data_IF_096359523477
#
_entry.id   IF_096359523477
#
_cell.length_a   1.000
_cell.length_b   1.000
_cell.length_c   1.000
_cell.angle_alpha   90.00
_cell.angle_beta   90.00
_cell.angle_gamma   90.00
#
_symmetry.space_group_name_H-M   'P 1'
#
loop_
_entity.id
_entity.type
_entity.pdbx_description
1 polymer ?
#
# COMPACT_ATOMS: atom_id res chain seq x y z
N UNK A 1 45.28 38.41 16.90
CA UNK A 1 44.40 39.95 17.08
C UNK A 1 43.52 39.37 15.47
N UNK A 2 44.54 39.79 14.20
CA UNK A 2 44.01 39.61 12.94
C UNK A 2 43.30 38.26 12.83
N UNK A 3 43.85 37.11 13.47
CA UNK A 3 42.59 35.74 13.34
C UNK A 3 41.58 36.03 13.95
N UNK A 4 41.42 36.75 15.22
CA UNK A 4 39.45 36.88 15.87
C UNK A 4 38.91 37.89 14.79
N UNK A 5 39.59 39.18 14.73
CA UNK A 5 38.86 40.50 13.22
C UNK A 5 38.03 38.98 12.19
N UNK A 6 39.05 37.90 11.67
CA UNK A 6 38.60 36.90 9.97
C UNK A 6 37.85 36.42 10.44
N UNK A 7 37.73 35.60 12.21
CA UNK A 7 36.65 34.62 12.51
C UNK A 7 34.72 35.53 13.24
N UNK A 8 35.13 36.48 13.30
CA UNK A 8 34.24 37.81 13.98
C UNK A 8 33.92 38.21 12.28
N UNK A 9 34.42 38.82 11.67
CA UNK A 9 34.21 39.14 10.49
C UNK A 9 33.30 38.45 9.03
N UNK A 10 33.71 37.02 9.45
CA UNK A 10 33.43 35.80 8.75
C UNK A 10 31.93 35.23 9.23
N UNK A 11 31.95 35.17 10.66
CA UNK A 11 30.95 34.49 11.61
C UNK A 11 29.95 35.51 11.29
N UNK A 12 30.03 37.12 11.17
CA UNK A 12 29.34 37.98 10.97
C UNK A 12 28.17 38.01 9.74
N UNK A 13 29.16 38.03 8.57
CA UNK A 13 28.79 37.37 7.44
C UNK A 13 27.69 36.51 7.48
N UNK A 14 27.99 35.87 8.29
CA UNK A 14 27.12 34.25 7.85
C UNK A 14 25.73 34.46 8.82
N UNK A 15 25.88 34.34 10.00
CA UNK A 15 24.79 35.63 10.95
C UNK A 15 24.10 36.67 10.16
N UNK A 16 24.33 37.50 9.44
CA UNK A 16 23.66 38.45 8.68
C UNK A 16 23.26 37.51 7.38
N UNK A 17 23.42 36.86 6.72
CA UNK A 17 23.22 36.07 5.68
C UNK A 17 21.81 35.14 5.95
N UNK A 18 22.11 33.84 7.50
CA UNK A 18 20.89 33.96 7.88
C UNK A 18 19.96 34.69 8.34
N UNK A 19 20.34 35.30 8.59
CA UNK A 19 18.80 36.47 9.42
C UNK A 19 18.21 37.25 8.44
N UNK A 20 19.11 37.23 6.99
CA UNK A 20 18.42 37.86 5.74
C UNK A 20 17.60 36.78 5.36
N UNK A 21 18.37 35.80 4.85
CA UNK A 21 16.97 34.34 4.96
C UNK A 21 15.69 34.19 5.51
N UNK A 22 16.21 34.36 6.59
CA UNK A 22 14.94 33.92 7.71
C UNK A 22 13.94 35.36 7.62
N UNK A 23 14.37 36.71 7.52
CA UNK A 23 13.38 37.45 6.69
C UNK A 23 12.62 37.72 5.36
N UNK A 24 13.66 37.01 4.53
CA UNK A 24 13.11 36.80 3.67
C UNK A 24 11.80 35.88 3.21
N UNK A 25 12.27 34.73 3.81
CA UNK A 25 11.37 33.98 4.23
C UNK A 25 10.16 34.06 4.94
N UNK A 26 10.36 34.78 6.11
CA UNK A 26 8.92 35.03 6.64
C UNK A 26 8.07 36.50 5.58
N UNK A 27 8.51 37.34 4.91
CA UNK A 27 8.26 37.93 3.45
C UNK A 27 7.69 37.69 2.45
N UNK A 28 8.24 36.45 2.04
CA UNK A 28 8.15 35.56 0.93
C UNK A 28 7.62 34.08 0.62
N UNK A 29 7.84 33.78 1.63
CA UNK A 29 6.80 32.30 2.43
C UNK A 29 5.73 32.31 2.64
N UNK A 30 5.27 33.74 3.48
CA UNK A 30 4.63 33.38 3.95
C UNK A 30 3.09 34.10 3.20
N UNK A 31 2.31 32.66 2.79
CA UNK A 31 1.00 32.85 2.12
C UNK A 31 -0.11 33.13 2.46
N UNK A 32 0.08 33.34 4.23
CA UNK A 32 -1.31 33.74 5.16
C UNK A 32 -2.07 32.48 5.08
N UNK A 33 -3.18 32.66 5.61
CA UNK A 33 -4.20 31.69 6.12
C UNK A 33 -4.64 31.33 4.58
N UNK A 34 -4.64 30.43 4.21
CA UNK A 34 -5.69 29.68 3.22
C UNK A 34 -6.90 29.00 3.43
N UNK A 35 -7.48 28.75 2.79
CA UNK A 35 -9.21 28.41 3.19
C UNK A 35 -8.87 26.60 1.81
N UNK A 36 -9.50 25.51 2.72
CA UNK A 36 -9.27 24.48 1.87
C UNK A 36 -10.86 23.63 2.26
N UNK A 37 -11.44 24.02 0.71
CA UNK A 37 -12.59 23.78 1.12
C UNK A 37 -12.54 22.36 0.17
N UNK A 38 -12.97 21.48 1.06
CA UNK A 38 -13.02 20.01 0.70
C UNK A 38 -14.76 19.37 0.36
N UNK A 39 -14.97 18.88 -1.31
CA UNK A 39 -16.08 18.60 -1.30
C UNK A 39 -17.36 19.36 -1.15
N UNK A 40 -17.09 20.70 -1.53
CA UNK A 40 -18.14 21.75 -1.30
C UNK A 40 -18.66 21.59 -0.15
N UNK A 41 -18.26 21.44 1.68
CA UNK A 41 -18.59 21.34 2.74
C UNK A 41 -19.31 22.55 3.42
N UNK A 42 -19.81 22.51 4.72
CA UNK A 42 -20.37 23.78 4.93
C UNK A 42 -19.55 24.15 5.85
N UNK A 43 -18.12 23.66 6.14
CA UNK A 43 -17.00 24.95 6.88
C UNK A 43 -15.74 24.53 5.95
N UNK A 44 -15.09 25.31 5.30
CA UNK A 44 -13.61 25.19 4.71
C UNK A 44 -12.65 25.03 6.05
N UNK A 45 -11.49 24.52 5.99
CA UNK A 45 -10.75 24.66 6.68
C UNK A 45 -9.30 25.60 6.45
N UNK A 46 -8.94 26.13 7.75
CA UNK A 46 -8.22 27.52 7.54
C UNK A 46 -6.73 26.95 8.11
N UNK A 47 -5.84 27.20 6.76
CA UNK A 47 -4.92 26.70 6.76
C UNK A 47 -3.76 27.29 6.83
N UNK A 48 -2.39 27.10 6.86
CA UNK A 48 -1.16 27.98 6.77
C UNK A 48 -0.64 27.85 5.22
N UNK A 49 -0.57 28.44 4.53
CA UNK A 49 0.12 28.36 3.00
C UNK A 49 1.22 28.00 3.73
N UNK A 50 1.77 27.41 2.18
CA UNK A 50 2.90 26.67 1.92
C UNK A 50 3.58 25.69 2.12
N UNK A 51 2.57 24.64 2.89
CA UNK A 51 2.40 23.26 3.33
C UNK A 51 2.08 22.68 1.97
N UNK A 52 2.56 21.33 1.80
CA UNK A 52 2.00 20.59 0.29
C UNK A 52 0.52 20.05 0.53
N UNK A 53 -0.17 20.05 -0.02
CA UNK A 53 -2.17 19.55 -0.15
C UNK A 53 -1.94 18.05 0.96
N UNK A 54 -0.88 17.44 0.62
CA UNK A 54 -0.54 16.25 1.23
C UNK A 54 -0.62 16.18 2.87
N UNK A 55 0.40 16.68 3.44
CA UNK A 55 0.85 17.67 4.57
C UNK A 55 -0.49 18.04 5.19
N UNK A 56 -1.07 19.07 4.89
CA UNK A 56 -1.97 19.47 5.41
C UNK A 56 -3.48 19.25 5.64
N UNK A 57 -3.90 18.06 4.73
CA UNK A 57 -4.72 17.05 4.99
C UNK A 57 -4.43 16.03 5.84
N UNK A 58 -3.06 15.46 6.20
CA UNK A 58 -2.54 14.72 7.21
C UNK A 58 -2.92 15.00 8.20
N UNK A 59 -2.52 16.54 8.76
CA UNK A 59 -2.21 17.47 9.86
C UNK A 59 -3.99 18.03 10.38
N UNK A 60 -4.68 17.93 9.48
CA UNK A 60 -6.19 18.29 9.39
C UNK A 60 -7.12 16.44 9.71
N UNK A 61 -6.23 15.16 9.97
CA UNK A 61 -7.06 13.99 10.21
C UNK A 61 -7.48 13.34 9.07
N UNK A 62 -7.17 13.99 7.53
CA UNK A 62 -7.52 13.28 6.81
C UNK A 62 -6.27 12.68 5.68
N UNK A 63 -6.74 11.28 5.51
CA UNK A 63 -5.29 10.76 5.25
C UNK A 63 -5.78 9.81 3.99
N UNK A 64 -4.80 10.33 2.89
CA UNK A 64 -4.83 10.26 1.66
C UNK A 64 -3.66 9.26 1.34
N UNK A 65 -3.77 8.06 0.79
CA UNK A 65 -2.76 7.13 0.10
C UNK A 65 -1.29 8.05 -0.49
N UNK A 66 -0.13 7.71 0.16
CA UNK A 66 1.28 8.03 0.20
C UNK A 66 2.47 7.07 0.28
N UNK A 67 2.32 6.13 -0.38
CA UNK A 67 3.46 4.98 0.16
C UNK A 67 4.86 5.38 -0.15
N UNK A 68 4.88 6.42 -0.98
CA UNK A 68 6.58 7.05 -1.06
C UNK A 68 6.49 8.58 0.24
N UNK A 69 5.61 8.37 1.14
CA UNK A 69 5.84 9.60 2.56
C UNK A 69 5.83 11.12 1.32
N UNK A 70 4.82 11.07 0.21
CA UNK A 70 5.03 12.50 0.26
C UNK A 70 5.80 12.94 -1.04
N UNK A 71 7.24 12.27 -1.36
CA UNK A 71 8.15 12.39 -2.27
C UNK A 71 7.92 12.64 -4.06
N UNK A 72 6.94 12.22 -4.14
CA UNK A 72 6.14 12.49 -5.55
C UNK A 72 6.56 11.19 -6.41
N UNK A 73 7.02 9.83 -5.90
CA UNK A 73 7.64 8.91 -6.68
C UNK A 73 6.46 7.79 -6.60
N UNK A 74 5.53 7.29 -6.19
CA UNK A 74 4.43 6.53 -5.96
C UNK A 74 3.11 6.67 -6.99
N UNK A 75 2.74 8.22 -7.00
CA UNK A 75 1.58 8.04 -7.80
C UNK A 75 0.21 8.06 -6.72
N UNK A 76 0.41 7.44 -6.14
CA UNK A 76 -0.99 7.05 -5.38
C UNK A 76 -1.77 8.24 -4.74
N UNK A 77 -0.95 8.98 -4.27
CA UNK A 77 -2.19 10.58 -3.37
C UNK A 77 -2.75 11.43 -4.61
N UNK A 78 -3.42 11.11 -5.72
CA UNK A 78 -4.43 11.51 -6.12
C UNK A 78 -5.36 11.66 -5.81
N UNK A 79 -5.78 13.50 -5.92
CA UNK A 79 -7.18 13.88 -6.13
C UNK A 79 -7.41 14.93 -6.58
N UNK A 80 -8.83 15.50 -7.13
CA UNK A 80 -9.24 16.03 -7.77
C UNK A 80 -8.84 17.49 -7.28
N UNK A 81 -8.07 18.39 -7.80
CA UNK A 81 -8.69 19.73 -7.53
C UNK A 81 -8.83 21.01 -8.22
N UNK A 82 -10.31 21.28 -7.72
CA UNK A 82 -11.04 21.59 -8.81
C UNK A 82 -10.09 23.70 -8.80
N UNK A 83 -9.71 24.17 -8.22
CA UNK A 83 -9.13 25.45 -7.92
C UNK A 83 -8.06 25.67 -7.10
N UNK A 84 -7.01 26.24 -7.53
CA UNK A 84 -5.75 26.48 -6.30
C UNK A 84 -4.74 25.80 -6.62
N UNK A 85 -4.77 24.98 -7.24
CA UNK A 85 -3.78 23.75 -7.51
C UNK A 85 -3.02 23.85 -8.26
N UNK A 86 -2.70 25.20 -8.77
CA UNK A 86 -1.44 25.59 -10.19
C UNK A 86 -1.65 24.88 -11.24
N UNK A 87 -0.70 25.04 -12.18
CA UNK A 87 -0.26 24.04 -13.43
C UNK A 87 0.71 22.89 -12.91
N UNK A 88 -0.24 21.41 -13.99
CA UNK A 88 0.69 20.55 -13.52
C UNK A 88 2.11 20.34 -13.81
N UNK A 89 2.95 20.10 -12.28
CA UNK A 89 4.29 19.68 -12.68
C UNK A 89 4.94 18.55 -13.33
N UNK A 90 5.88 18.34 -13.54
CA UNK A 90 7.09 17.45 -14.40
C UNK A 90 7.08 16.05 -13.03
N UNK A 91 7.06 16.22 -12.22
CA UNK A 91 6.91 15.71 -11.13
C UNK A 91 5.59 14.69 -11.21
N UNK A 92 4.47 15.21 -11.59
CA UNK A 92 3.17 14.95 -11.44
C UNK A 92 2.95 13.95 -13.28
N UNK A 93 3.62 14.41 -14.05
CA UNK A 93 3.35 13.85 -15.47
C UNK A 93 3.43 12.41 -15.89
N UNK A 94 4.80 11.97 -14.92
CA UNK A 94 4.71 10.51 -15.50
C UNK A 94 3.60 9.66 -14.88
N UNK A 95 2.98 10.41 -13.85
CA UNK A 95 1.52 9.54 -12.79
C UNK A 95 0.11 9.74 -13.38
N UNK A 96 0.29 10.53 -14.49
CA UNK A 96 -1.34 11.31 -14.67
C UNK A 96 -1.51 10.85 -16.40
N UNK A 97 -2.80 10.21 -16.40
CA UNK A 97 -2.87 10.17 -17.62
C UNK A 97 -3.92 11.71 -18.30
N UNK A 98 -4.02 11.36 -19.31
CA UNK A 98 -4.71 12.73 -20.20
C UNK A 98 -6.23 12.96 -20.08
N UNK A 99 -6.70 11.62 -19.16
CA UNK A 99 -8.25 12.38 -18.88
C UNK A 99 -8.06 12.59 -17.41
N UNK A 100 -7.15 12.03 -16.52
CA UNK A 100 -7.10 12.23 -15.33
C UNK A 100 -6.59 14.22 -15.50
N UNK A 101 -5.63 14.74 -16.26
CA UNK A 101 -5.14 15.69 -16.40
C UNK A 101 -6.48 16.48 -16.73
N UNK A 102 -7.43 16.32 -17.57
CA UNK A 102 -8.56 16.71 -18.19
C UNK A 102 -9.82 16.86 -16.66
N UNK A 103 -9.89 15.99 -16.13
CA UNK A 103 -10.37 16.22 -14.69
C UNK A 103 -9.78 16.90 -13.71
N UNK A 104 -8.99 17.85 -13.78
CA UNK A 104 -8.20 18.00 -12.57
C UNK A 104 -7.48 17.21 -11.37
N UNK A 105 -7.29 16.10 -11.73
CA UNK A 105 -6.41 15.06 -11.04
C UNK A 105 -5.16 15.88 -10.91
N UNK A 106 -4.61 15.93 -9.71
CA UNK A 106 -3.24 16.23 -8.84
C UNK A 106 -2.80 15.42 -7.72
N UNK A 107 -1.51 15.59 -7.81
CA UNK A 107 -0.75 14.77 -6.73
C UNK A 107 -1.04 15.54 -5.86
N UNK A 108 -1.40 15.21 -4.53
CA UNK A 108 -1.73 15.84 -3.26
C UNK A 108 -0.10 16.00 -2.59
N UNK A 109 0.83 15.27 -2.47
CA UNK A 109 2.37 15.71 -2.01
C UNK A 109 3.17 16.84 -2.96
N UNK A 110 2.65 17.14 -4.30
CA UNK A 110 3.43 17.81 -4.88
C UNK A 110 2.81 19.58 -5.12
N UNK A 111 1.63 19.17 -4.96
CA UNK A 111 0.49 20.60 -5.07
C UNK A 111 0.95 20.86 -3.68
N UNK A 112 1.65 22.73 -3.40
CA UNK A 112 1.85 23.20 -2.09
C UNK A 112 0.50 24.34 -2.26
N UNK A 113 0.16 24.99 -1.34
CA UNK A 113 -1.05 25.44 -0.97
C UNK A 113 -0.81 27.05 -0.90
N UNK A 114 -0.78 27.95 -2.02
CA UNK A 114 -0.32 29.54 -1.62
C UNK A 114 -1.35 30.38 -1.90
N UNK A 115 -2.84 29.83 -2.73
CA UNK A 115 -4.22 30.26 -2.45
C UNK A 115 -5.40 29.47 -1.64
N UNK A 116 -6.51 30.01 -1.87
CA UNK A 116 -7.71 29.23 -1.29
C UNK A 116 -7.62 28.23 -2.72
N UNK A 117 -8.12 26.93 -1.88
CA UNK A 117 -8.12 25.41 -2.47
C UNK A 117 -9.03 24.94 -2.65
N UNK A 118 -9.52 24.37 -3.78
CA UNK A 118 -10.92 23.13 -3.57
C UNK A 118 -10.65 22.07 -4.05
N UNK A 119 -11.16 20.72 -3.32
CA UNK A 119 -10.68 19.73 -3.33
C UNK A 119 -11.86 18.72 -3.78
N UNK A 120 -12.02 17.82 -4.09
CA UNK A 120 -12.85 17.00 -4.33
C UNK A 120 -11.79 15.12 -3.72
N UNK A 121 -12.59 14.78 -2.63
CA UNK A 121 -12.09 13.67 -2.09
C UNK A 121 -12.98 12.52 -1.82
N UNK A 122 -12.96 11.73 -2.27
CA UNK A 122 -13.88 10.46 -2.64
C UNK A 122 -14.21 10.16 -1.13
N UNK A 123 -15.40 9.61 -0.94
CA UNK A 123 -15.50 9.23 0.69
C UNK A 123 -14.95 8.26 1.28
N UNK A 124 -14.97 6.90 0.98
CA UNK A 124 -14.12 6.15 1.30
C UNK A 124 -12.27 6.24 1.74
N UNK A 125 -11.77 7.62 0.83
CA UNK A 125 -10.62 8.15 1.82
C UNK A 125 -10.98 8.90 3.14
N UNK A 126 -12.17 9.78 3.28
CA UNK A 126 -13.02 10.17 4.20
C UNK A 126 -13.18 9.47 5.25
N UNK A 127 -13.08 8.05 5.19
CA UNK A 127 -13.62 6.84 6.74
C UNK A 127 -12.23 6.29 6.46
N UNK A 128 -10.80 6.75 6.27
CA UNK A 128 -9.70 6.33 7.18
C UNK A 128 -9.19 6.51 8.21
N UNK A 129 -9.16 6.21 9.11
CA UNK A 129 -8.83 6.59 9.91
C UNK A 129 -7.31 6.35 10.85
N UNK A 130 -7.11 6.31 11.94
CA UNK A 130 -5.72 6.36 12.10
C UNK A 130 -5.86 5.32 13.89
N UNK A 131 -4.77 4.62 13.63
CA UNK A 131 -4.69 3.31 14.59
C UNK A 131 -3.83 3.23 15.03
N UNK A 132 -3.70 3.13 16.70
CA UNK A 132 -2.87 2.45 17.40
C UNK A 132 -3.48 1.01 17.77
N UNK A 133 -2.02 0.43 18.02
CA UNK A 133 -1.84 -1.22 18.20
C UNK A 133 -0.99 -1.52 18.46
N UNK A 134 -1.41 -2.55 19.55
CA UNK A 134 0.18 -3.35 20.02
C UNK A 134 0.39 -4.83 18.82
N UNK A 135 1.90 -4.90 19.10
CA UNK A 135 2.35 -5.97 18.59
C UNK A 135 1.40 -7.59 19.06
N UNK A 136 0.90 -8.19 19.29
CA UNK A 136 -0.06 -9.59 19.81
C UNK A 136 1.53 -10.45 19.92
N UNK A 137 1.47 -10.98 18.82
CA UNK A 137 2.55 -11.72 18.08
C UNK A 137 3.25 -11.86 16.58
N UNK A 138 4.32 -12.32 17.08
CA UNK A 138 5.36 -12.61 15.37
C UNK A 138 5.71 -13.56 15.35
N UNK A 139 5.76 -14.16 14.22
CA UNK A 139 6.48 -15.67 13.38
C UNK A 139 7.36 -15.20 12.62
N UNK A 140 8.47 -15.80 12.39
CA UNK A 140 8.84 -15.99 10.88
C UNK A 140 8.63 -17.28 9.99
N UNK A 141 7.87 -16.45 9.10
CA UNK A 141 7.82 -17.16 7.96
C UNK A 141 8.56 -17.79 7.10
N UNK A 142 9.92 -17.56 6.41
CA UNK A 142 11.06 -17.47 5.95
C UNK A 142 12.05 -16.91 6.28
N UNK A 143 13.24 -17.10 5.61
CA UNK A 143 14.21 -16.57 6.26
C UNK A 143 14.61 -14.70 5.58
N UNK A 144 13.31 -14.63 5.07
CA UNK A 144 12.77 -12.89 4.69
C UNK A 144 11.25 -12.54 4.98
N UNK A 145 10.80 -13.50 5.41
CA UNK A 145 9.56 -13.25 5.73
C UNK A 145 8.99 -13.10 6.85
N UNK A 146 8.21 -12.01 7.74
CA UNK A 146 7.97 -12.21 8.77
C UNK A 146 6.23 -11.76 9.32
N UNK A 147 5.62 -12.61 9.39
CA UNK A 147 4.14 -12.77 10.27
C UNK A 147 4.18 -11.66 11.21
N UNK A 148 3.38 -10.75 11.59
CA UNK A 148 3.47 -10.08 12.74
C UNK A 148 1.61 -9.56 12.35
N UNK A 149 1.44 -9.97 13.55
CA UNK A 149 -0.06 -9.71 14.00
C UNK A 149 -0.36 -8.92 15.38
N UNK A 150 -1.07 -7.55 14.59
CA UNK A 150 -1.15 -6.07 15.87
C UNK A 150 -2.67 -6.38 16.69
N UNK A 151 -2.96 -6.17 17.84
CA UNK A 151 -4.24 -5.91 18.42
C UNK A 151 -4.66 -4.73 18.57
N UNK A 152 -5.72 -3.95 17.58
CA UNK A 152 -6.10 -2.70 17.85
C UNK A 152 -6.48 -2.51 19.21
N UNK A 153 -6.20 -1.05 19.37
CA UNK A 153 -6.06 -0.15 20.47
C UNK A 153 -7.47 0.46 20.43
N UNK A 154 -7.05 1.61 19.74
CA UNK A 154 -8.28 2.62 19.49
C UNK A 154 -8.14 3.45 18.11
N UNK A 155 -8.42 3.05 16.83
CA UNK A 155 -10.16 2.63 16.99
C UNK A 155 -9.62 0.69 17.60
N UNK A 156 -10.83 0.06 18.14
CA UNK A 156 -10.27 -1.16 18.20
C UNK A 156 -10.93 -1.91 17.07
N UNK A 157 -11.62 -1.92 16.64
CA UNK A 157 -12.18 -2.31 15.45
C UNK A 157 -12.06 -1.72 13.50
N UNK A 158 -11.35 -2.46 13.01
CA UNK A 158 -10.86 -1.86 11.42
C UNK A 158 -12.08 -2.42 10.47
N UNK A 159 -12.93 -1.67 9.77
CA UNK A 159 -13.54 -2.85 8.84
C UNK A 159 -12.83 -1.97 7.01
N UNK A 160 -12.36 -3.78 6.98
CA UNK A 160 -11.93 -3.74 6.19
C UNK A 160 -12.44 -4.44 4.79
N UNK A 161 -12.47 -4.36 3.49
CA UNK A 161 -12.47 -4.76 2.22
C UNK A 161 -11.25 -6.04 1.77
N UNK A 162 -11.66 -7.07 1.48
CA UNK A 162 -10.54 -7.95 0.92
C UNK A 162 -10.02 -7.27 0.25
N UNK A 163 -8.73 -7.58 0.38
CA UNK A 163 -7.17 -7.15 -0.74
C UNK A 163 -7.18 -5.83 -0.32
N UNK A 164 -7.33 -5.78 0.64
CA UNK A 164 -6.86 -4.06 1.26
C UNK A 164 -5.62 -3.86 2.11
N UNK A 165 -4.98 -2.64 1.95
CA UNK A 165 -3.92 -2.10 3.02
C UNK A 165 -3.66 -1.53 4.17
N UNK A 166 -2.94 -1.39 5.02
CA UNK A 166 -2.66 -0.53 5.85
C UNK A 166 -1.11 0.83 5.11
N UNK A 167 -1.11 2.08 6.00
CA UNK A 167 0.07 2.57 5.87
C UNK A 167 0.60 2.71 7.03
N UNK A 168 2.11 1.76 7.23
CA UNK A 168 2.28 1.89 8.19
C UNK A 168 3.35 3.19 9.47
N UNK A 169 3.62 3.70 10.48
CA UNK A 169 4.11 4.90 10.51
C UNK A 169 5.93 3.87 11.15
N UNK A 170 6.67 4.12 10.58
CA UNK A 170 8.15 4.34 10.72
C UNK A 170 8.93 4.96 11.12
N UNK A 171 9.29 4.80 12.30
CA UNK A 171 10.42 6.24 12.70
C UNK A 171 11.72 6.10 11.90
N UNK A 172 11.84 7.12 11.14
CA UNK A 172 13.32 7.63 10.49
C UNK A 172 14.03 8.85 10.85
N UNK A 173 15.10 8.97 10.66
CA UNK A 173 16.09 10.31 11.33
C UNK A 173 15.72 11.65 10.51
N UNK A 174 14.89 11.57 9.74
CA UNK A 174 14.26 12.52 8.56
C UNK A 174 12.94 13.45 9.23
N UNK A 175 12.62 12.34 10.04
CA UNK A 175 11.10 12.38 10.66
C UNK A 175 10.39 10.86 10.31
N UNK A 176 8.76 10.31 10.85
CA UNK A 176 8.39 9.36 10.44
C UNK A 176 8.40 9.10 9.20
N UNK A 177 7.70 7.71 8.60
CA UNK A 177 7.61 7.42 7.47
C UNK A 177 6.39 6.87 7.09
N UNK A 178 5.68 6.43 6.16
CA UNK A 178 4.35 5.99 5.69
C UNK A 178 4.50 5.00 4.73
N UNK A 179 4.55 3.57 4.85
CA UNK A 179 5.00 2.64 3.92
C UNK A 179 3.69 1.64 4.14
N UNK A 180 3.53 0.97 2.74
CA UNK A 180 1.71 0.14 2.56
C UNK A 180 2.12 -1.11 2.75
N UNK A 181 1.65 -2.22 3.37
CA UNK A 181 1.33 -3.14 3.71
C UNK A 181 0.47 -3.85 3.78
N UNK A 182 0.16 -4.77 2.57
CA UNK A 182 -1.34 -5.63 2.60
C UNK A 182 -1.23 -6.43 3.97
N UNK A 183 -2.93 -5.96 4.22
CA UNK A 183 -3.60 -6.90 5.67
C UNK A 183 -3.95 -7.92 5.39
N UNK A 184 -3.23 -9.24 5.84
CA UNK A 184 -3.18 -10.08 5.84
C UNK A 184 -4.03 -11.38 6.75
N UNK A 185 -4.74 -10.71 7.61
CA UNK A 185 -5.93 -11.49 8.26
C UNK A 185 -7.46 -11.11 7.41
N UNK A 186 -8.17 -12.15 7.89
CA UNK A 186 -9.23 -12.19 7.32
C UNK A 186 -10.44 -10.84 7.90
N UNK A 187 -11.31 -10.22 6.55
CA UNK A 187 -12.42 -9.40 6.96
C UNK A 187 -12.93 -9.43 8.03
N UNK A 188 -13.54 -10.33 8.73
CA UNK A 188 -14.53 -10.85 9.91
C UNK A 188 -13.28 -10.93 11.21
N UNK A 189 -11.98 -10.83 11.63
CA UNK A 189 -11.19 -10.48 12.60
C UNK A 189 -10.81 -8.80 12.73
N UNK A 190 -11.90 -8.02 12.65
CA UNK A 190 -11.80 -7.06 12.93
C UNK A 190 -10.64 -6.00 13.74
N UNK A 191 -10.58 -7.00 15.02
CA UNK A 191 -9.84 -6.34 16.04
C UNK A 191 -8.28 -6.61 16.01
N UNK A 192 -8.02 -7.44 14.89
CA UNK A 192 -6.67 -7.93 14.24
C UNK A 192 -6.46 -7.15 13.14
N UNK A 193 -5.53 -6.55 12.73
CA UNK A 193 -4.55 -6.30 11.53
C UNK A 193 -2.94 -7.60 11.36
N UNK A 194 -2.79 -8.48 10.44
CA UNK A 194 -1.77 -9.45 10.39
C UNK A 194 -1.28 -8.37 9.04
N UNK A 195 -0.05 -8.72 9.01
CA UNK A 195 1.20 -8.21 7.97
C UNK A 195 1.85 -9.47 7.48
N UNK A 196 2.41 -9.67 6.30
CA UNK A 196 3.34 -10.72 5.78
C UNK A 196 4.37 -9.69 6.04
N UNK A 197 5.90 -9.50 6.07
CA UNK A 197 6.60 -8.26 6.04
C UNK A 197 7.89 -8.95 5.66
N UNK A 198 8.28 -8.86 3.81
CA UNK A 198 9.63 -9.32 3.50
C UNK A 198 10.49 -8.13 3.81
N UNK A 199 11.76 -8.65 4.81
CA UNK A 199 13.09 -7.68 4.82
C UNK A 199 13.93 -7.46 3.80
N UNK A 200 13.92 -5.80 3.74
CA UNK A 200 14.48 -5.18 2.41
C UNK A 200 15.66 -4.35 2.90
N UNK A 201 16.87 -4.72 2.31
CA UNK A 201 17.81 -4.22 2.97
C UNK A 201 18.02 -2.40 3.05
N UNK A 202 18.27 -2.23 3.99
CA UNK A 202 18.41 -0.86 4.38
C UNK A 202 17.04 -0.14 4.19
N UNK A 203 15.39 -0.73 4.08
CA UNK A 203 14.63 -0.76 4.09
C UNK A 203 13.73 -0.36 5.24
N UNK A 204 13.31 1.60 5.39
CA UNK A 204 13.60 1.47 6.86
C UNK A 204 11.87 0.52 7.17
N UNK A 205 10.94 0.90 6.71
CA UNK A 205 9.63 0.17 7.15
C UNK A 205 9.80 -1.55 7.42
N UNK A 206 10.71 -1.76 6.32
CA UNK A 206 10.67 -3.35 6.79
C UNK A 206 11.61 -3.77 7.83
N UNK A 207 12.61 -2.91 8.35
CA UNK A 207 13.55 -2.99 9.16
C UNK A 207 12.74 -2.51 10.43
N UNK A 208 12.19 -1.74 10.37
CA UNK A 208 11.12 -1.30 12.00
C UNK A 208 10.37 -2.29 12.20
N UNK A 209 9.71 -2.96 11.34
CA UNK A 209 8.76 -3.89 11.18
C UNK A 209 9.29 -5.13 11.74
N UNK A 210 10.34 -5.85 11.07
CA UNK A 210 11.21 -6.72 11.49
C UNK A 210 11.84 -6.49 13.26
N UNK A 211 11.99 -5.47 13.88
CA UNK A 211 12.54 -5.50 15.25
C UNK A 211 11.40 -5.39 15.83
N UNK A 212 10.15 -5.48 15.39
CA UNK A 212 9.16 -5.20 16.71
C UNK A 212 9.26 -6.84 17.52
N UNK A 213 8.44 -6.27 18.91
CA UNK A 213 8.76 -7.31 19.74
C UNK A 213 7.03 -7.10 20.17
N UNK A 214 6.53 -8.39 20.61
CA UNK A 214 5.20 -8.91 21.70
C UNK A 214 5.19 -7.58 22.83
N UNK A 215 4.00 -6.91 22.88
CA UNK A 215 4.48 -5.53 23.89
C UNK A 215 3.95 -4.49 22.92
N UNK A 216 4.99 -4.29 21.81
CA UNK A 216 5.47 -3.12 21.51
C UNK A 216 4.30 -2.23 20.79
N UNK A 217 4.67 -0.70 20.41
CA UNK A 217 3.03 0.11 20.11
C UNK A 217 3.21 -0.02 18.40
N UNK A 218 2.55 0.10 17.86
CA UNK A 218 2.46 0.36 16.68
C UNK A 218 1.02 0.96 16.12
N UNK A 219 1.84 2.30 14.92
CA UNK A 219 1.02 3.24 14.51
C UNK A 219 0.30 3.28 13.01
N UNK A 220 -0.89 3.37 12.64
CA UNK A 220 -0.71 3.05 11.06
C UNK A 220 -2.08 3.84 10.62
N UNK A 221 -2.15 3.99 9.33
CA UNK A 221 -3.45 4.75 8.82
C UNK A 221 -4.20 3.50 8.09
N UNK A 222 -5.45 3.33 7.98
CA UNK A 222 -5.91 2.80 6.97
C UNK A 222 -7.78 2.58 7.37
N UNK A 223 -8.48 1.39 6.53
CA UNK A 223 -8.01 0.77 5.53
C UNK A 223 -7.52 1.55 4.48
N UNK A 224 -6.68 0.88 3.03
CA UNK A 224 -6.72 1.47 1.64
C UNK A 224 -6.98 0.56 0.75
N UNK A 225 -7.02 0.67 -0.28
CA UNK A 225 -6.96 0.20 -1.81
C UNK A 225 -8.59 0.14 -2.47
N UNK A 226 -8.33 -0.20 -4.34
CA UNK A 226 -9.35 -0.35 -4.87
C UNK A 226 -10.16 -1.09 -5.53
N UNK A 227 -9.57 -2.42 -5.02
CA UNK A 227 -10.18 -3.71 -5.71
C UNK A 227 -11.67 -4.10 -4.49
N UNK A 228 -12.40 -4.30 -5.55
CA UNK A 228 -13.86 -4.54 -5.09
C UNK A 228 -14.12 -6.05 -5.87
N UNK A 229 -13.93 -7.12 -4.36
CA UNK A 229 -14.83 -8.42 -5.07
C UNK A 229 -16.02 -8.43 -5.67
N UNK A 230 -15.81 -8.86 -6.84
CA UNK A 230 -17.28 -9.54 -7.20
C UNK A 230 -18.26 -10.06 -6.08
N UNK A 231 -19.52 -9.69 -6.39
CA UNK A 231 -20.57 -10.69 -5.14
C UNK A 231 -20.96 -11.88 -6.02
N UNK A 232 -20.42 -12.28 -7.62
CA UNK A 232 -21.74 -12.86 -8.08
C UNK A 232 -21.23 -14.42 -7.53
N UNK A 233 -21.59 -15.41 -7.11
CA UNK A 233 -21.02 -16.77 -6.97
C UNK A 233 -20.88 -16.98 -8.37
N UNK A 234 -21.30 -17.32 -9.34
CA UNK A 234 -20.77 -17.63 -10.93
C UNK A 234 -19.66 -17.14 -10.93
N UNK A 235 -19.12 -16.13 -10.71
CA UNK A 235 -17.95 -15.54 -10.88
C UNK A 235 -16.55 -16.15 -10.69
N UNK A 236 -15.70 -17.25 -10.47
CA UNK A 236 -14.51 -17.72 -9.78
C UNK A 236 -13.66 -16.92 -9.35
N UNK A 237 -13.40 -16.92 -7.97
CA UNK A 237 -11.79 -16.04 -8.10
C UNK A 237 -10.68 -16.48 -8.15
N UNK A 238 -9.61 -15.97 -8.66
CA UNK A 238 -8.23 -16.10 -9.42
C UNK A 238 -7.46 -15.38 -7.90
N UNK A 239 -6.55 -15.83 -7.11
CA UNK A 239 -5.57 -15.26 -6.75
C UNK A 239 -4.28 -15.28 -7.16
N UNK A 240 -3.56 -14.87 -7.56
CA UNK A 240 -2.03 -14.95 -7.86
C UNK A 240 -1.22 -14.13 -6.76
N UNK A 241 -0.25 -15.19 -6.10
CA UNK A 241 1.17 -14.59 -5.00
C UNK A 241 2.01 -14.85 -5.46
N UNK A 242 3.17 -14.30 -5.31
CA UNK A 242 4.91 -14.09 -4.56
C UNK A 242 5.35 -13.41 -3.49
N UNK A 243 5.87 -14.03 -3.02
CA UNK A 243 6.61 -13.47 -1.77
C UNK A 243 5.83 -13.02 -0.98
N UNK A 244 5.99 -11.78 -0.69
CA UNK A 244 4.97 -11.28 0.47
C UNK A 244 3.68 -11.18 -0.04
N UNK A 245 3.15 -11.41 -1.26
CA UNK A 245 1.92 -11.03 -2.09
C UNK A 245 1.22 -12.48 -1.52
N UNK A 246 1.59 -12.93 -0.62
CA UNK A 246 0.61 -13.88 -0.05
C UNK A 246 -0.22 -13.30 0.68
N UNK A 247 0.18 -12.43 1.71
CA UNK A 247 -0.75 -11.73 2.40
C UNK A 247 -2.13 -11.10 2.04
N UNK A 248 -2.31 -10.74 0.55
CA UNK A 248 -3.67 -10.45 0.54
C UNK A 248 -4.46 -11.39 -0.07
N UNK A 249 -3.70 -12.57 -0.16
CA UNK A 249 -3.62 -13.73 -0.88
C UNK A 249 -4.92 -14.45 0.55
N UNK A 250 -4.27 -14.65 1.60
CA UNK A 250 -4.61 -14.84 2.45
C UNK A 250 -6.26 -14.39 3.50
N UNK A 251 -5.96 -13.19 3.10
CA UNK A 251 -7.43 -12.36 3.23
C UNK A 251 -8.09 -12.09 2.45
N UNK A 252 -8.14 -12.54 1.35
CA UNK A 252 -9.03 -12.59 0.75
C UNK A 252 -9.71 -14.18 0.57
N UNK A 253 -8.99 -14.70 0.58
CA UNK A 253 -9.52 -16.66 0.79
C UNK A 253 -10.16 -17.05 1.78
N UNK A 254 -9.59 -16.47 2.82
CA UNK A 254 -10.43 -17.03 4.39
C UNK A 254 -11.90 -15.73 3.99
N UNK A 255 -11.47 -14.58 3.95
CA UNK A 255 -12.96 -13.79 4.24
C UNK A 255 -13.65 -14.49 2.31
N UNK A 256 -13.49 -14.74 1.53
CA UNK A 256 -14.50 -15.88 0.48
C UNK A 256 -14.79 -17.16 1.31
N UNK A 257 -14.29 -17.47 1.71
CA UNK A 257 -14.54 -19.09 2.61
C UNK A 257 -15.94 -18.74 3.72
N UNK A 258 -15.59 -17.68 4.64
CA UNK A 258 -16.62 -16.93 5.66
C UNK A 258 -17.59 -16.42 5.26
N UNK A 259 -17.75 -16.15 3.82
CA UNK A 259 -18.79 -15.67 3.49
C UNK A 259 -19.41 -16.56 2.35
N UNK A 260 -18.81 -17.37 1.36
CA UNK A 260 -19.72 -18.06 0.22
C UNK A 260 -18.57 -19.43 0.20
N UNK A 261 -19.02 -20.03 1.25
CA UNK A 261 -18.17 -21.98 1.23
C UNK A 261 -18.09 -22.59 0.18
N UNK A 262 -19.04 -22.17 -0.97
CA UNK A 262 -19.36 -22.99 -1.86
C UNK A 262 -19.22 -22.27 -3.29
N UNK A 263 -18.06 -20.92 -3.09
CA UNK A 263 -17.15 -20.10 -4.11
C UNK A 263 -16.46 -20.83 -4.89
N UNK A 264 -16.37 -21.41 -5.85
CA UNK A 264 -14.95 -21.69 -6.69
C UNK A 264 -13.95 -20.54 -6.52
N UNK A 265 -12.55 -20.57 -6.17
CA UNK A 265 -11.75 -20.18 -5.86
C UNK A 265 -10.15 -20.81 -5.95
N UNK A 266 -9.15 -19.87 -6.66
CA UNK A 266 -8.20 -20.65 -6.95
C UNK A 266 -6.72 -20.01 -6.46
N UNK A 267 -5.95 -20.34 -5.92
CA UNK A 267 -4.45 -20.09 -4.91
C UNK A 267 -3.50 -20.85 -6.12
N UNK A 268 -2.65 -19.45 -6.90
CA UNK A 268 -1.87 -19.63 -7.72
C UNK A 268 -0.41 -18.77 -7.00
N UNK A 269 0.47 -19.79 -6.40
CA UNK A 269 1.64 -19.02 -5.07
C UNK A 269 2.76 -19.14 -6.10
N UNK A 270 3.53 -18.62 -6.28
CA UNK A 270 4.93 -19.00 -7.25
C UNK A 270 6.03 -18.85 -5.96
N UNK A 271 7.19 -19.33 -6.13
CA UNK A 271 7.98 -19.64 -5.01
C UNK A 271 9.30 -19.96 -5.83
N UNK A 272 10.71 -19.09 -5.38
CA UNK A 272 12.06 -19.71 -5.64
C UNK A 272 12.07 -20.91 -5.44
N UNK A 273 12.62 -21.53 -4.36
CA UNK A 273 12.73 -23.20 -3.71
C UNK A 273 11.57 -22.90 -2.90
N UNK A 274 12.11 -24.12 -2.43
CA UNK A 274 11.30 -25.11 -0.88
C UNK A 274 11.57 -24.16 0.56
N UNK A 275 12.79 -23.59 0.71
CA UNK A 275 12.36 -22.72 1.86
C UNK A 275 12.11 -21.07 1.04
N UNK A 276 11.15 -20.96 0.40
CA UNK A 276 10.02 -20.17 0.08
C UNK A 276 8.83 -19.93 0.05
N UNK A 277 8.18 -21.48 0.93
CA UNK A 277 7.19 -21.79 1.05
C UNK A 277 7.05 -22.09 2.37
N UNK A 278 5.28 -21.05 2.09
CA UNK A 278 4.55 -21.03 3.63
C UNK A 278 2.97 -20.95 3.74
N UNK A 279 2.21 -21.03 4.85
CA UNK A 279 1.34 -21.14 4.37
C UNK A 279 0.44 -22.50 3.42
N UNK A 280 0.85 -23.10 3.02
CA UNK A 280 0.85 -24.42 2.21
C UNK A 280 0.00 -25.47 2.84
N UNK A 281 0.29 -25.66 4.12
CA UNK A 281 0.13 -27.17 4.73
C UNK A 281 -1.35 -26.57 5.45
N UNK A 282 -1.52 -25.00 5.79
CA UNK A 282 -2.90 -24.75 5.86
C UNK A 282 -4.19 -24.15 5.07
N UNK A 283 -3.18 -23.91 3.71
CA UNK A 283 -4.22 -24.11 2.36
C UNK A 283 -4.65 -25.35 2.14
N UNK A 284 -4.05 -26.66 2.20
CA UNK A 284 -4.48 -27.54 2.11
C UNK A 284 -5.30 -28.31 3.03
N UNK A 285 -5.31 -27.90 4.23
CA UNK A 285 -6.02 -28.11 4.88
C UNK A 285 -7.64 -27.40 5.25
N UNK A 286 -7.56 -26.49 4.58
CA UNK A 286 -8.83 -25.54 3.87
C UNK A 286 -9.22 -25.76 2.81
N UNK A 287 -8.77 -26.48 1.50
CA UNK A 287 -9.05 -27.20 0.41
C UNK A 287 -9.85 -28.57 0.85
N UNK A 288 -9.48 -29.00 1.96
CA UNK A 288 -10.13 -30.52 2.63
C UNK A 288 -11.35 -30.36 3.01
N UNK A 289 -11.28 -29.09 3.43
CA UNK A 289 -12.88 -28.37 3.58
C UNK A 289 -13.70 -27.87 2.93
N UNK A 290 -13.03 -27.18 1.60
CA UNK A 290 -13.89 -26.64 0.73
C UNK A 290 -13.29 -27.53 -0.60
N UNK A 291 -13.87 -28.37 -0.96
CA UNK A 291 -13.78 -29.20 -2.49
C UNK A 291 -13.31 -28.02 -3.81
N UNK A 292 -14.29 -27.20 -3.72
CA UNK A 292 -14.16 -25.61 -4.65
C UNK A 292 -12.82 -24.80 -4.44
N UNK A 293 -11.97 -25.06 -3.47
CA UNK A 293 -10.63 -24.67 -3.64
C UNK A 293 -9.82 -25.20 -4.00
N UNK A 294 -8.63 -24.56 -5.25
CA UNK A 294 -7.92 -25.10 -6.08
C UNK A 294 -6.45 -24.54 -5.36
N UNK A 295 -5.15 -25.44 -4.59
CA UNK A 295 -4.47 -24.75 -4.35
C UNK A 295 -3.11 -25.27 -5.10
N UNK A 296 -2.67 -24.09 -6.07
CA UNK A 296 -1.43 -24.45 -6.31
C UNK A 296 -0.22 -23.88 -6.62
N UNK A 297 1.06 -24.37 -5.74
CA UNK A 297 2.72 -24.04 -5.62
C UNK A 297 3.46 -24.19 -6.98
N UNK A 298 3.85 -23.76 -6.90
CA UNK A 298 5.35 -23.55 -8.16
C UNK A 298 6.69 -23.24 -7.82
N UNK A 299 7.40 -24.16 -7.90
CA UNK A 299 9.03 -23.71 -7.73
C UNK A 299 9.50 -23.14 -9.23
N UNK A 300 10.08 -22.23 -8.92
CA UNK A 300 11.03 -21.49 -10.03
C UNK A 300 12.31 -22.32 -10.56
N UNK A 301 13.01 -22.26 -8.91
CA UNK A 301 14.14 -22.79 -9.36
C UNK A 301 14.50 -24.47 -9.55
N UNK A 302 15.36 -24.81 -9.70
CA UNK A 302 16.08 -26.35 -9.91
C UNK A 302 15.56 -27.08 -8.13
N UNK A 303 14.80 -27.85 -8.15
CA UNK A 303 15.42 -28.48 -6.67
C UNK A 303 16.60 -29.16 -6.16
N UNK A 304 17.03 -28.67 -5.11
CA UNK A 304 18.45 -29.06 -4.68
C UNK A 304 18.50 -30.58 -4.42
N UNK A 305 19.84 -30.77 -4.34
CA UNK A 305 19.68 -32.47 -3.97
C UNK A 305 19.20 -32.61 -2.82
N UNK A 306 18.48 -33.76 -3.29
CA UNK A 306 18.02 -34.38 -1.82
C UNK A 306 16.62 -33.71 -1.43
N UNK A 307 16.28 -32.45 -1.95
CA UNK A 307 15.28 -31.94 -1.83
C UNK A 307 13.93 -32.84 -2.78
N UNK A 308 12.79 -32.81 -2.39
CA UNK A 308 11.02 -33.80 -2.33
C UNK A 308 10.10 -32.48 -2.94
N UNK A 309 9.73 -32.59 -4.16
CA UNK A 309 8.56 -31.28 -4.27
C UNK A 309 8.00 -31.81 -5.19
N UNK A 310 6.69 -32.42 -4.78
CA UNK A 310 5.10 -32.74 -5.34
C UNK A 310 4.38 -31.78 -6.10
N UNK A 311 4.50 -30.14 -5.86
CA UNK A 311 3.66 -29.21 -6.86
C UNK A 311 4.21 -29.21 -7.98
N UNK A 312 3.61 -27.93 -8.92
CA UNK A 312 4.36 -27.51 -10.32
C UNK A 312 5.68 -27.25 -9.78
N UNK A 313 5.96 -27.25 -11.29
CA UNK A 313 7.59 -26.64 -11.48
C UNK A 313 7.54 -25.47 -12.56
N UNK A 314 8.18 -24.37 -12.54
CA UNK A 314 8.46 -23.03 -13.14
C UNK A 314 7.59 -22.52 -13.03
N UNK A 315 7.67 -20.96 -13.63
CA UNK A 315 7.22 -19.82 -13.45
C UNK A 315 5.18 -19.94 -12.85
N UNK A 316 5.04 -19.33 -12.45
CA UNK A 316 3.12 -19.50 -11.95
C UNK A 316 2.35 -19.37 -12.99
N UNK A 317 3.12 -18.30 -13.83
CA UNK A 317 1.85 -18.31 -14.95
C UNK A 317 1.77 -19.46 -15.54
N UNK A 318 2.52 -20.23 -16.26
CA UNK A 318 2.38 -21.66 -16.56
C UNK A 318 1.74 -22.69 -16.04
N UNK A 319 1.30 -22.65 -14.37
CA UNK A 319 0.38 -23.55 -14.08
C UNK A 319 -0.59 -22.65 -13.78
N UNK A 320 -0.83 -21.44 -14.24
CA UNK A 320 -2.09 -20.93 -14.04
C UNK A 320 -2.89 -21.47 -15.73
N UNK A 321 -1.85 -20.96 -16.16
CA UNK A 321 -2.36 -21.49 -18.35
C UNK A 321 -2.86 -22.82 -18.02
N UNK A 322 -2.13 -23.98 -17.38
CA UNK A 322 -2.21 -25.08 -17.68
C UNK A 322 -3.77 -25.23 -16.59
N UNK A 323 -4.39 -25.02 -15.68
CA UNK A 323 -5.31 -25.51 -14.90
C UNK A 323 -6.38 -24.21 -15.10
N UNK A 324 -6.26 -23.16 -15.77
CA UNK A 324 -7.11 -22.64 -16.06
C UNK A 324 -7.96 -22.79 -17.27
N UNK A 325 -8.91 -22.82 -17.44
CA UNK A 325 -10.11 -23.18 -18.75
C UNK A 325 -10.41 -21.73 -19.11
N UNK A 326 -10.66 -22.03 -20.81
CA UNK A 326 -11.10 -20.33 -21.10
C UNK A 326 -12.32 -20.06 -21.29
N UNK A 327 -12.83 -19.06 -21.10
CA UNK A 327 -14.38 -18.54 -21.27
C UNK A 327 -15.33 -18.79 -19.54
N UNK A 328 -14.80 -19.24 -19.10
CA UNK A 328 -15.27 -19.10 -17.24
C UNK A 328 -15.16 -17.91 -16.93
N UNK A 329 -16.33 -17.25 -16.12
CA UNK A 329 -16.37 -15.95 -15.72
C UNK A 329 -15.60 -15.46 -14.39
N UNK A 330 -14.45 -15.02 -14.82
CA UNK A 330 -13.57 -14.89 -13.32
C UNK A 330 -12.88 -13.49 -12.99
N UNK A 331 -12.61 -13.15 -12.06
CA UNK A 331 -12.10 -12.17 -11.27
C UNK A 331 -10.43 -12.21 -10.74
N UNK A 332 -9.89 -11.80 -11.00
CA UNK A 332 -8.31 -12.20 -10.64
C UNK A 332 -7.68 -10.66 -9.66
N UNK A 333 -7.07 -11.07 -8.55
CA UNK A 333 -6.21 -10.79 -7.82
C UNK A 333 -4.48 -10.97 -7.55
N UNK A 334 -3.69 -10.27 -8.18
CA UNK A 334 -2.57 -10.48 -8.45
C UNK A 334 -1.60 -9.44 -7.43
N UNK A 335 -0.81 -10.57 -6.77
CA UNK A 335 0.43 -9.79 -5.62
C UNK A 335 1.41 -9.95 -5.84
N UNK A 336 2.62 -9.46 -6.56
CA UNK A 336 3.95 -9.83 -6.06
C UNK A 336 4.57 -8.85 -7.33
N UNK A 337 6.13 -9.62 -7.59
CA UNK A 337 7.23 -9.18 -8.59
C UNK A 337 6.38 -8.31 -9.86
N UNK A 338 7.15 -7.21 -10.31
CA UNK A 338 5.85 -6.89 -11.69
C UNK A 338 6.48 -7.65 -12.51
N UNK A 339 6.96 -8.73 -13.12
CA UNK A 339 7.23 -9.54 -13.98
C UNK A 339 6.76 -10.40 -14.20
N UNK A 340 6.26 -11.46 -12.50
CA UNK A 340 5.28 -11.79 -12.49
C UNK A 340 3.82 -11.98 -12.94
N UNK A 341 3.07 -10.30 -12.35
CA UNK A 341 2.49 -10.16 -12.69
C UNK A 341 2.26 -9.57 -14.30
N UNK A 342 3.25 -9.13 -15.10
CA UNK A 342 2.90 -8.99 -15.96
C UNK A 342 2.30 -10.24 -16.95
N UNK A 343 3.39 -11.33 -17.01
CA UNK A 343 2.96 -12.68 -17.30
C UNK A 343 1.59 -13.22 -17.33
N UNK A 344 1.36 -13.01 -15.88
CA UNK A 344 -0.10 -13.82 -15.62
C UNK A 344 -1.33 -13.21 -16.49
N UNK A 345 -0.64 -11.70 -15.98
CA UNK A 345 -2.32 -11.01 -16.67
C UNK A 345 -1.79 -11.22 -18.05
N UNK A 346 -1.33 -11.40 -19.05
CA UNK A 346 -1.01 -12.22 -20.18
C UNK A 346 -1.90 -13.62 -20.35
N UNK A 347 -1.92 -14.26 -19.65
CA UNK A 347 -2.49 -15.46 -19.07
C UNK A 347 -3.90 -15.08 -19.32
N UNK A 348 -3.62 -14.73 -17.95
CA UNK A 348 -5.57 -14.27 -17.90
C UNK A 348 -6.28 -13.65 -18.65
N UNK A 349 -5.85 -13.05 -19.49
CA UNK A 349 -6.45 -12.28 -20.72
C UNK A 349 -6.56 -12.72 -21.69
N UNK A 350 -5.93 -14.07 -22.29
CA UNK A 350 -5.50 -15.13 -23.44
C UNK A 350 -6.91 -16.28 -22.85
N UNK A 351 -7.11 -16.07 -21.29
CA UNK A 351 -8.45 -16.66 -20.71
C UNK A 351 -9.87 -16.44 -21.04
N UNK A 352 -9.83 -15.08 -21.45
CA UNK A 352 -10.69 -14.16 -21.35
C UNK A 352 -11.22 -13.76 -20.57
N UNK A 353 -10.02 -13.34 -19.53
CA UNK A 353 -10.65 -12.26 -18.52
C UNK A 353 -10.27 -11.10 -18.83
N UNK A 354 -11.32 -9.95 -18.72
CA UNK A 354 -11.47 -8.62 -18.98
C UNK A 354 -10.57 -7.97 -18.32
N UNK A 355 -9.64 -6.88 -18.73
CA UNK A 355 -8.85 -6.45 -18.03
C UNK A 355 -9.29 -5.61 -16.69
N UNK A 356 -10.59 -5.18 -16.71
CA UNK A 356 -10.99 -3.95 -15.99
C UNK A 356 -11.41 -5.58 -13.70
N UNK A 357 -11.47 -6.84 -14.87
CA UNK A 357 -11.60 -7.78 -13.84
C UNK A 357 -10.19 -8.07 -13.60
N UNK A 358 -9.40 -8.15 -13.87
CA UNK A 358 -8.03 -8.10 -13.24
C UNK A 358 -7.42 -6.91 -12.70
N UNK A 359 -7.21 -7.37 -11.46
CA UNK A 359 -6.75 -6.21 -10.08
C UNK A 359 -5.49 -6.38 -9.90
N UNK A 360 -4.07 -5.73 -9.73
CA UNK A 360 -3.07 -6.25 -8.73
C UNK A 360 -2.37 -4.86 -7.98
N UNK A 361 -1.47 -5.47 -7.40
CA UNK A 361 -0.69 -4.91 -6.54
C UNK A 361 0.96 -5.30 -6.82
N UNK A 362 1.36 -3.81 -7.39
CA UNK A 362 3.25 -3.73 -7.43
C UNK A 362 3.92 -3.88 -6.30
N UNK A 363 4.61 -5.10 -5.48
CA UNK A 363 5.93 -4.98 -4.45
C UNK A 363 7.21 -4.51 -4.95
#
# INVERSE_FOLDING_TARGET
MEYLYAVAAFGSIVVILSAGLIVAERFLVNYGICKLDINAGEKPLELEGGRTLLASLYANEIFIPSACGGKGSCGHCKITVNSGGGPVLPTETPYLTRQEVRANVRLACQVKIREDIYVRIPEELLNVKLFTATVESTKDLTYDIKEIRFRLNDPDEISQRPGQYVQIQAPSPDGDVFRAYSISSPAYEKNIVELNVRIVPGGIGSTYLHNLNEGDPVVFTGPYGEFVMNEDPSVEIVCVGGGCGMAPMNNIIHTIYDRWPDRTCWLFFGCRGTQDIFYLDEFKALAEKHPNFHVVYALSDKLGEGEVWDGETGFIHLAADKNLEAGVPRQAFLCGPPLMIEAVTRVLEDKGILPEDIFYDEF
#
